data_IF_028887541708
#
_entry.id   IF_028887541708
#
_cell.length_a   1.000
_cell.length_b   1.000
_cell.length_c   1.000
_cell.angle_alpha   90.00
_cell.angle_beta   90.00
_cell.angle_gamma   90.00
#
_symmetry.space_group_name_H-M   'P 1'
#
loop_
_entity.id
_entity.type
_entity.pdbx_description
1 polymer ?
#
# COMPACT_ATOMS: atom_id res chain seq x y z
N UNK A 1 10.53 -0.28 -9.99
CA UNK A 1 9.76 -0.82 -9.80
C UNK A 1 8.45 0.57 -9.39
N UNK A 2 8.94 0.99 -8.59
CA UNK A 2 7.90 2.28 -8.38
C UNK A 2 7.62 3.11 -9.59
N UNK A 3 8.66 3.52 -10.36
CA UNK A 3 7.70 4.05 -12.08
C UNK A 3 6.74 3.43 -12.59
N UNK A 4 7.04 2.05 -12.60
CA UNK A 4 5.75 1.28 -13.04
C UNK A 4 4.52 1.33 -12.76
N UNK A 5 5.00 1.20 -10.86
CA UNK A 5 3.50 1.26 -10.58
C UNK A 5 2.79 2.96 -10.36
N UNK A 6 3.72 3.38 -10.70
CA UNK A 6 2.58 5.22 -10.92
C UNK A 6 2.43 4.98 -12.29
N UNK A 7 3.25 4.42 -13.42
CA UNK A 7 2.54 4.79 -14.59
C UNK A 7 1.16 3.83 -14.32
N UNK A 8 0.86 2.60 -13.72
CA UNK A 8 -0.37 1.64 -13.99
C UNK A 8 -1.24 2.31 -13.24
N UNK A 9 -0.99 3.13 -11.91
CA UNK A 9 -2.10 4.37 -11.73
C UNK A 9 -2.69 5.41 -12.10
N UNK A 10 -2.34 5.76 -13.70
CA UNK A 10 -2.92 6.42 -14.74
C UNK A 10 -3.26 8.07 -14.04
N UNK A 11 -2.65 8.25 -13.27
CA UNK A 11 -3.19 9.27 -12.67
C UNK A 11 -3.33 10.50 -13.13
N UNK A 12 -4.04 11.80 -13.13
CA UNK A 12 -4.19 12.62 -13.95
C UNK A 12 -2.77 13.62 -14.36
N UNK A 13 -2.83 13.62 -15.67
CA UNK A 13 -1.39 14.52 -15.83
C UNK A 13 -1.18 15.96 -15.88
N UNK A 14 -0.05 16.25 -15.20
CA UNK A 14 0.30 17.80 -14.69
C UNK A 14 -0.55 18.16 -13.29
N UNK A 15 -0.51 16.99 -12.46
CA UNK A 15 -2.03 17.62 -11.09
C UNK A 15 -0.72 16.39 -10.33
N UNK A 16 -0.96 17.38 -9.26
CA UNK A 16 -0.52 16.24 -7.52
C UNK A 16 -1.09 15.93 -7.29
N UNK A 17 -1.13 14.19 -6.79
CA UNK A 17 -2.31 13.00 -6.32
C UNK A 17 -1.50 13.41 -5.04
N UNK A 18 -2.59 12.69 -4.26
CA UNK A 18 -2.19 12.65 -3.30
C UNK A 18 -2.12 11.06 -2.53
N UNK A 19 -1.08 10.69 -2.41
CA UNK A 19 -0.66 9.27 -2.61
C UNK A 19 -0.36 8.31 -1.39
N UNK A 20 -0.71 7.23 -0.95
CA UNK A 20 -0.57 6.51 -0.05
C UNK A 20 0.51 5.31 -0.24
N UNK A 21 1.58 5.15 -0.03
CA UNK A 21 2.48 4.03 0.04
C UNK A 21 2.95 3.17 1.58
N UNK A 22 1.89 2.29 1.18
CA UNK A 22 2.04 1.31 1.88
C UNK A 22 2.84 0.05 1.89
N UNK A 23 3.88 0.00 3.67
CA UNK A 23 5.08 -0.26 3.27
C UNK A 23 5.95 0.24 3.03
N UNK A 24 5.89 1.47 3.28
CA UNK A 24 6.96 2.50 2.58
C UNK A 24 8.05 2.12 2.87
N UNK A 25 8.78 1.03 4.19
CA UNK A 25 10.14 1.13 4.31
C UNK A 25 10.55 2.26 4.94
N UNK A 26 12.08 2.41 3.58
CA UNK A 26 13.15 3.83 4.16
C UNK A 26 12.73 4.74 2.97
N UNK A 27 11.57 4.46 2.58
CA UNK A 27 10.94 6.11 2.03
C UNK A 27 11.45 5.88 0.56
N UNK A 28 12.44 4.93 0.28
CA UNK A 28 12.38 4.63 -1.27
C UNK A 28 11.23 4.95 -2.62
N UNK A 29 10.16 4.61 -2.44
CA UNK A 29 9.09 4.82 -2.77
C UNK A 29 8.19 5.72 -2.97
N UNK A 30 8.58 6.28 -1.56
CA UNK A 30 8.16 7.71 -1.32
C UNK A 30 8.67 8.54 -2.26
N UNK A 31 10.39 8.99 -2.02
CA UNK A 31 10.98 9.42 -3.27
C UNK A 31 10.73 9.83 -4.19
N UNK A 32 10.55 8.85 -5.26
CA UNK A 32 9.92 8.65 -6.19
C UNK A 32 8.76 9.43 -6.26
N UNK A 33 7.85 9.17 -5.79
CA UNK A 33 6.55 9.80 -5.55
C UNK A 33 6.71 11.26 -5.66
N UNK A 34 7.38 11.66 -4.51
CA UNK A 34 8.04 13.19 -4.66
C UNK A 34 8.60 13.85 -6.01
N UNK A 35 9.25 13.06 -6.47
CA UNK A 35 10.06 13.18 -7.69
C UNK A 35 9.07 13.08 -9.01
N UNK A 36 8.23 12.48 -9.21
CA UNK A 36 6.87 12.65 -9.97
C UNK A 36 5.84 14.03 -9.69
N UNK A 37 6.33 14.76 -8.23
CA UNK A 37 4.98 16.31 -7.76
C UNK A 37 4.00 15.38 -7.15
N UNK A 38 4.16 14.30 -6.22
CA UNK A 38 2.90 13.76 -5.45
C UNK A 38 3.38 13.86 -4.02
N UNK A 39 2.06 14.18 -3.29
CA UNK A 39 1.82 14.35 -1.94
C UNK A 39 1.71 12.87 -1.51
N UNK A 40 2.60 12.30 0.05
CA UNK A 40 2.35 11.15 -0.12
C UNK A 40 2.42 10.92 1.80
N UNK A 41 1.67 9.92 2.16
CA UNK A 41 1.97 9.71 3.26
C UNK A 41 2.18 8.07 3.28
N UNK A 42 2.99 7.62 4.18
CA UNK A 42 4.14 6.56 4.34
C UNK A 42 3.51 5.71 5.59
N UNK A 43 3.54 4.52 5.60
CA UNK A 43 2.81 3.49 6.53
C UNK A 43 4.19 2.11 6.85
N UNK A 44 4.65 1.76 7.46
CA UNK A 44 5.49 0.46 7.84
C UNK A 44 5.17 0.00 9.24
N UNK A 45 5.59 -1.00 9.56
CA UNK A 45 5.44 -1.70 10.30
C UNK A 45 7.43 -1.96 11.28
N UNK A 46 8.11 -1.63 10.92
CA UNK A 46 9.22 -1.50 11.08
C UNK A 46 9.74 -0.68 11.39
N UNK A 47 10.58 0.17 13.14
CA UNK A 47 10.38 1.33 13.23
C UNK A 47 12.12 0.99 13.20
N UNK A 48 12.91 0.55 12.63
CA UNK A 48 13.82 0.67 12.09
C UNK A 48 14.01 1.22 10.80
N UNK A 49 13.33 0.91 10.04
CA UNK A 49 12.90 1.15 8.57
C UNK A 49 12.53 3.15 8.42
N UNK A 50 11.54 3.42 9.36
CA UNK A 50 11.19 4.50 9.41
C UNK A 50 12.06 4.97 10.20
N UNK A 51 13.19 4.65 10.86
CA UNK A 51 14.44 5.84 11.17
C UNK A 51 14.98 5.75 10.03
N UNK A 52 15.35 5.03 9.13
CA UNK A 52 16.19 5.24 8.06
C UNK A 52 15.12 6.32 7.08
N UNK A 53 14.51 6.20 6.69
CA UNK A 53 13.31 7.21 6.26
C UNK A 53 13.37 8.58 6.34
N UNK A 54 13.54 8.78 7.98
CA UNK A 54 13.87 9.82 8.79
C UNK A 54 15.11 10.52 8.61
N UNK A 55 15.79 9.60 8.51
CA UNK A 55 17.92 10.40 8.05
C UNK A 55 17.51 10.27 6.76
N UNK A 56 16.46 10.12 5.65
CA UNK A 56 16.85 10.29 4.20
C UNK A 56 16.07 11.97 4.19
N UNK A 57 15.07 12.37 5.15
CA UNK A 57 14.59 13.42 5.12
C UNK A 57 13.81 13.97 4.13
N UNK A 58 12.91 12.34 3.72
CA UNK A 58 11.79 12.02 3.05
C UNK A 58 10.66 13.50 3.01
N UNK A 59 10.00 14.14 1.58
CA UNK A 59 9.03 14.75 2.17
C UNK A 59 7.34 14.34 2.96
N UNK A 60 7.23 13.00 2.84
CA UNK A 60 6.26 12.08 3.20
C UNK A 60 5.84 12.35 5.01
N UNK A 61 4.78 12.30 4.81
CA UNK A 61 4.39 12.07 6.36
C UNK A 61 4.44 10.35 6.42
N UNK A 62 5.30 9.98 7.51
CA UNK A 62 5.34 8.66 8.10
C UNK A 62 4.88 8.29 9.86
N UNK A 63 4.13 6.90 9.67
CA UNK A 63 3.70 6.36 10.14
C UNK A 63 3.82 5.13 10.55
N UNK A 64 3.96 4.61 11.64
CA UNK A 64 4.43 3.22 12.46
C UNK A 64 3.24 2.44 12.49
N UNK A 65 2.79 1.58 11.42
CA UNK A 65 1.49 0.97 11.57
C UNK A 65 1.75 -0.22 10.81
N UNK A 66 0.98 -1.32 11.33
CA UNK A 66 0.56 -2.60 10.78
C UNK A 66 -0.70 -2.61 10.11
N UNK A 67 -0.33 -2.69 8.71
CA UNK A 67 -1.90 -2.47 7.70
C UNK A 67 -2.09 -3.87 7.70
N UNK A 68 -2.11 -4.92 7.96
CA UNK A 68 -3.18 -5.90 8.19
C UNK A 68 -3.81 -5.88 9.49
N UNK A 69 -3.89 -5.01 10.42
CA UNK A 69 -4.84 -4.40 11.42
C UNK A 69 -5.48 -3.51 10.54
N UNK A 70 -6.02 -2.83 9.08
CA UNK A 70 -6.13 -1.87 8.54
C UNK A 70 -5.83 -0.46 8.68
N UNK A 71 -6.17 -0.17 7.74
CA UNK A 71 -6.14 1.64 7.65
C UNK A 71 -6.70 2.85 8.64
N UNK A 72 -6.40 3.17 9.43
CA UNK A 72 -6.77 4.99 9.79
C UNK A 72 -7.48 5.79 9.63
N UNK A 73 -7.24 5.82 8.15
CA UNK A 73 -7.84 6.98 7.58
C UNK A 73 -9.05 7.60 7.30
N UNK A 74 -9.25 8.91 7.30
CA UNK A 74 -11.19 9.07 7.05
C UNK A 74 -11.11 8.06 5.32
N UNK A 75 -12.91 8.17 5.23
CA UNK A 75 -13.07 7.60 3.54
C UNK A 75 -12.57 8.76 2.84
N UNK A 76 -12.41 7.86 1.34
CA UNK A 76 -12.34 8.79 -0.12
C UNK A 76 -11.09 10.21 0.23
N UNK A 77 -10.04 9.60 1.26
CA UNK A 77 -8.55 10.62 1.46
C UNK A 77 -8.04 10.56 0.34
N UNK A 78 -7.72 9.25 -0.44
CA UNK A 78 -6.20 9.51 -1.09
C UNK A 78 -6.88 9.04 -2.61
N UNK A 79 -5.78 9.91 -3.41
CA UNK A 79 -6.32 9.73 -4.90
C UNK A 79 -5.71 8.42 -5.24
N UNK A 80 -4.95 7.40 -4.78
CA UNK A 80 -4.24 6.31 -5.56
C UNK A 80 -3.55 5.48 -4.02
N UNK A 81 -3.00 4.58 -3.96
CA UNK A 81 -1.85 3.66 -3.32
C UNK A 81 -1.41 2.93 -4.17
N UNK A 82 0.08 2.82 -3.81
CA UNK A 82 0.96 2.21 -4.00
C UNK A 82 1.67 1.31 -2.78
N UNK A 83 1.69 0.03 -3.14
CA UNK A 83 2.79 -0.79 -2.56
C UNK A 83 3.92 -1.55 -3.07
N UNK A 84 5.13 -1.42 -2.84
CA UNK A 84 6.10 -1.94 -3.09
C UNK A 84 6.77 -3.29 -2.24
N UNK A 85 6.31 -4.32 -2.66
CA UNK A 85 7.39 -5.88 -2.46
C UNK A 85 7.15 -5.70 -0.44
N UNK A 86 5.38 -5.37 -0.31
CA UNK A 86 5.37 -5.64 1.09
C UNK A 86 4.36 -6.66 1.26
N UNK A 87 2.97 -6.59 0.13
CA UNK A 87 1.68 -7.69 0.11
C UNK A 87 2.00 -8.44 0.67
N UNK A 88 3.18 -9.82 0.43
CA UNK A 88 2.88 -10.62 0.11
C UNK A 88 3.35 -11.58 1.93
N UNK A 89 4.14 -10.30 2.95
CA UNK A 89 3.97 -10.63 3.85
C UNK A 89 2.56 -10.77 4.89
N UNK A 90 1.17 -10.36 4.65
CA UNK A 90 -0.04 -10.33 4.73
C UNK A 90 -0.82 -11.67 4.85
N UNK A 91 0.62 -12.65 3.71
CA UNK A 91 0.13 -14.24 3.72
C UNK A 91 0.66 -15.07 4.70
N UNK A 92 1.60 -14.03 5.47
CA UNK A 92 2.39 -15.28 7.18
C UNK A 92 1.82 -14.81 8.15
N UNK A 93 2.07 -16.23 8.62
CA UNK A 93 1.12 -16.83 9.92
C UNK A 93 1.87 -16.51 11.22
N UNK A 94 2.95 -15.42 11.02
CA UNK A 94 4.00 -15.61 12.41
C UNK A 94 3.60 -15.22 13.45
N UNK A 95 2.51 -14.96 13.94
CA UNK A 95 1.72 -15.16 15.59
C UNK A 95 0.57 -16.07 15.70
N UNK A 96 0.46 -16.54 16.68
CA UNK A 96 -0.42 -17.57 16.63
C UNK A 96 -2.33 -16.81 16.51
N UNK A 97 -2.23 -15.54 16.81
CA UNK A 97 -3.46 -14.89 16.36
C UNK A 97 -3.62 -14.15 14.69
N UNK A 98 -2.86 -15.00 13.62
CA UNK A 98 -2.74 -14.09 12.46
C UNK A 98 -3.52 -15.31 12.06
N UNK A 99 -4.93 -15.00 11.40
CA UNK A 99 -5.47 -15.77 10.14
C UNK A 99 -5.25 -14.66 8.58
N UNK A 100 -4.38 -15.24 8.00
CA UNK A 100 -3.80 -14.53 6.79
C UNK A 100 -5.12 -13.82 5.76
N UNK A 101 -6.12 -14.78 5.50
CA UNK A 101 -7.39 -14.43 4.76
C UNK A 101 -8.04 -13.05 5.78
N UNK A 102 -8.14 -12.96 7.00
CA UNK A 102 -8.83 -12.08 7.95
C UNK A 102 -8.11 -10.83 8.13
N UNK A 103 -6.74 -10.47 7.97
CA UNK A 103 -5.93 -9.69 7.59
C UNK A 103 -5.84 -9.15 6.62
N UNK A 104 -5.97 -9.65 5.28
CA UNK A 104 -5.99 -9.33 4.11
C UNK A 104 -7.25 -8.85 3.59
N UNK A 105 -8.43 -8.89 3.79
CA UNK A 105 -9.80 -8.78 3.91
C UNK A 105 -9.84 -7.36 4.69
N UNK A 106 -9.69 -6.95 5.87
CA UNK A 106 -9.29 -6.50 6.81
C UNK A 106 -8.72 -4.72 6.12
N UNK A 107 -7.35 -5.52 5.83
CA UNK A 107 -6.77 -4.20 4.98
C UNK A 107 -6.93 -4.14 3.97
N UNK A 108 -7.80 -4.53 2.63
CA UNK A 108 -8.36 -4.34 1.48
C UNK A 108 -9.70 -3.59 1.92
N UNK A 109 -10.48 -4.01 3.01
CA UNK A 109 -11.45 -3.52 2.92
C UNK A 109 -11.47 -1.76 3.64
N UNK A 110 -10.46 -1.85 4.83
CA UNK A 110 -10.16 -0.58 5.25
C UNK A 110 -9.08 0.69 3.72
N UNK A 111 -8.08 0.13 2.81
CA UNK A 111 -8.19 0.96 1.57
C UNK A 111 -9.07 0.96 0.85
N UNK A 112 -10.10 0.07 0.60
CA UNK A 112 -11.07 0.45 -0.36
C UNK A 112 -11.61 1.64 0.28
N UNK A 113 -12.52 1.87 1.74
CA UNK A 113 -12.72 3.05 2.49
C UNK A 113 -12.13 4.16 2.13
N UNK A 114 -10.62 3.95 2.55
CA UNK A 114 -9.96 5.51 2.52
C UNK A 114 -9.68 5.95 1.21
N UNK A 115 -9.60 4.94 -0.17
CA UNK A 115 -9.71 5.29 -1.46
C UNK A 115 -10.72 6.18 -2.05
N UNK A 116 -10.20 7.23 -3.03
CA UNK A 116 -11.34 8.53 -3.43
C UNK A 116 -12.40 6.80 -4.80
N UNK A 117 -13.27 7.56 -4.97
CA UNK A 117 -14.13 6.89 -5.89
C UNK A 117 -13.39 6.67 -7.37
N UNK A 118 -12.91 5.89 -7.71
CA UNK A 118 -12.55 5.22 -8.66
C UNK A 118 -10.94 5.26 -8.92
N UNK A 119 -10.50 5.57 -7.51
CA UNK A 119 -8.98 5.30 -7.69
C UNK A 119 -8.40 4.34 -7.55
N UNK A 120 -7.08 4.11 -8.06
CA UNK A 120 -6.54 2.73 -8.32
C UNK A 120 -5.10 2.80 -7.73
N UNK A 121 -4.81 1.35 -7.12
CA UNK A 121 -3.79 0.92 -6.03
C UNK A 121 -3.58 0.01 -6.81
N UNK A 122 -1.68 -0.36 -7.11
CA UNK A 122 -0.68 -1.27 -7.10
C UNK A 122 -0.17 -1.30 -6.53
N UNK A 123 -0.21 -2.81 -6.45
CA UNK A 123 0.48 -3.41 -6.09
C UNK A 123 1.68 -4.15 -6.22
N UNK A 124 3.30 -4.15 -6.16
CA UNK A 124 3.98 -5.39 -6.25
C UNK A 124 4.00 -6.10 -5.36
N UNK A 125 4.33 -7.25 -5.69
CA UNK A 125 4.80 -8.23 -4.24
C UNK A 125 5.48 -9.60 -5.07
N UNK A 126 5.79 -10.41 -4.38
CA UNK A 126 5.98 -11.99 -4.34
C UNK A 126 5.75 -12.78 -3.95
N UNK A 127 4.51 -13.12 -4.13
CA UNK A 127 3.91 -14.42 -3.96
C UNK A 127 4.19 -15.47 -3.72
N UNK A 128 4.47 -16.76 -2.23
CA UNK A 128 5.07 -17.83 -2.63
C UNK A 128 4.68 -18.91 -2.90
N UNK A 129 3.46 -19.42 -3.25
CA UNK A 129 2.71 -20.28 -3.76
C UNK A 129 1.53 -19.88 -4.77
N UNK A 130 0.83 -20.14 -5.60
CA UNK A 130 -0.57 -19.99 -6.40
C UNK A 130 -1.29 -20.05 -5.17
N UNK A 131 -1.29 -20.42 -4.36
CA UNK A 131 -2.79 -20.36 -3.67
C UNK A 131 -2.65 -18.69 -2.23
N UNK A 132 -1.04 -18.44 -2.53
CA UNK A 132 -1.36 -17.03 -1.77
C UNK A 132 -1.29 -15.85 -2.83
N UNK A 133 -1.26 -16.56 -3.84
CA UNK A 133 -1.71 -15.37 -5.06
C UNK A 133 -3.31 -15.30 -4.98
N UNK A 134 -3.84 -16.50 -4.75
CA UNK A 134 -5.39 -16.67 -5.50
C UNK A 134 -6.16 -15.89 -3.94
N UNK A 135 -5.58 -16.24 -3.02
CA UNK A 135 -5.91 -15.56 -1.28
C UNK A 135 -5.84 -14.23 -1.76
N UNK A 136 -4.52 -13.36 -2.27
CA UNK A 136 -4.53 -11.90 -2.26
C UNK A 136 -6.10 -11.69 -3.16
N UNK A 137 -5.76 -12.56 -4.45
CA UNK A 137 -6.74 -11.78 -4.81
C UNK A 137 -8.32 -12.01 -4.81
N UNK A 138 -8.73 -12.82 -4.43
CA UNK A 138 -10.20 -13.07 -3.66
C UNK A 138 -10.32 -11.92 -2.54
N UNK A 139 -9.60 -11.84 -1.99
CA UNK A 139 -9.26 -11.26 -0.92
C UNK A 139 -9.86 -9.58 -1.25
N UNK A 140 -9.15 -8.77 -2.19
CA UNK A 140 -9.56 -7.42 -2.76
C UNK A 140 -10.58 -7.74 -3.99
N UNK A 141 -11.37 -8.37 -4.27
CA UNK A 141 -12.66 -8.80 -5.31
C UNK A 141 -13.44 -8.75 -4.39
N UNK A 142 -13.32 -9.68 -3.03
CA UNK A 142 -14.25 -9.82 -2.04
C UNK A 142 -14.92 -8.37 -1.32
N UNK A 143 -14.27 -7.17 -1.41
CA UNK A 143 -14.22 -5.99 -0.77
C UNK A 143 -14.57 -4.92 -1.97
N UNK A 144 -14.93 -5.83 -3.16
CA UNK A 144 -14.96 -4.25 -4.32
C UNK A 144 -13.80 -3.82 -5.41
N UNK A 145 -12.79 -4.37 -4.80
CA UNK A 145 -11.88 -4.07 -6.14
C UNK A 145 -12.22 -4.76 -7.18
N UNK A 146 -11.84 -4.28 -8.66
CA UNK A 146 -11.71 -4.82 -9.65
C UNK A 146 -10.55 -4.36 -10.41
N UNK A 147 -10.43 -5.30 -11.36
CA UNK A 147 -8.97 -4.98 -12.04
C UNK A 147 -8.17 -6.74 -12.02
N UNK A 148 -6.95 -6.44 -12.06
CA UNK A 148 -6.59 -8.05 -12.55
C UNK A 148 -4.94 -7.81 -12.12
N UNK A 149 -3.87 -9.75 -11.96
CA UNK A 149 -2.38 -8.99 -12.51
C UNK A 149 -1.76 -8.99 -13.71
#
# INVERSE_FOLDING_TARGET
MTDRAIELLNLPPRRSSYVLDLGCGSGLSGEVLTHHGHIWVGCDIAPSMLQIALAREVEGDLFLSDIGQGLYYRPATFDAAISVSVLQWLCNADKSCHNPKQRLVRFFQSLYNCLKKGARAVFQFYPESAESLELITTSALQVGFGGGV
#
